data_IF_890552675839
#
_entry.id   IF_890552675839
#
_cell.length_a   1.000
_cell.length_b   1.000
_cell.length_c   1.000
_cell.angle_alpha   90.00
_cell.angle_beta   90.00
_cell.angle_gamma   90.00
#
_symmetry.space_group_name_H-M   'P 1'
#
loop_
_entity.id
_entity.type
_entity.pdbx_description
1 polymer ?
#
# COMPACT_ATOMS: atom_id res chain seq x y z
N UNK A 1 -29.31 5.59 17.68
CA UNK A 1 -30.27 3.99 17.04
C UNK A 1 -29.45 3.87 16.00
N UNK A 2 -28.64 3.69 15.77
CA UNK A 2 -28.24 3.18 14.07
C UNK A 2 -27.37 2.17 14.49
N UNK A 3 -26.39 2.65 15.37
CA UNK A 3 -24.96 2.09 16.13
C UNK A 3 -25.78 0.47 16.55
N UNK A 4 -27.34 0.59 17.64
CA UNK A 4 -27.10 -0.44 17.93
C UNK A 4 -28.16 -1.54 16.75
N UNK A 5 -28.67 -0.59 15.64
CA UNK A 5 -28.92 -1.72 15.16
C UNK A 5 -27.49 -2.42 14.20
N UNK A 6 -26.36 -1.35 13.90
CA UNK A 6 -25.04 -2.76 13.45
C UNK A 6 -24.44 -3.38 14.10
N UNK A 7 -24.80 -3.53 15.56
CA UNK A 7 -24.10 -4.82 16.42
C UNK A 7 -25.56 -5.67 16.80
N UNK A 8 -26.35 -6.02 16.43
CA UNK A 8 -27.37 -6.90 17.30
C UNK A 8 -27.87 -7.73 15.36
N UNK A 9 -26.84 -9.08 16.19
CA UNK A 9 -27.25 -10.51 15.18
C UNK A 9 -28.88 -10.33 15.39
N UNK A 10 -29.67 -10.12 14.56
CA UNK A 10 -30.92 -10.33 14.29
C UNK A 10 -31.41 -11.79 14.25
N UNK A 11 -32.59 -12.45 15.23
CA UNK A 11 -33.21 -13.47 15.88
C UNK A 11 -33.47 -14.33 14.38
N UNK A 12 -32.60 -15.74 13.96
CA UNK A 12 -32.96 -16.05 12.79
C UNK A 12 -34.49 -16.42 12.32
N UNK A 13 -35.61 -16.50 13.44
CA UNK A 13 -36.69 -16.52 13.49
C UNK A 13 -37.77 -14.95 12.83
N UNK A 14 -37.04 -13.73 12.86
CA UNK A 14 -37.39 -13.02 12.59
C UNK A 14 -37.37 -12.79 11.21
N UNK A 15 -35.91 -13.11 10.69
CA UNK A 15 -35.99 -13.49 9.16
C UNK A 15 -36.81 -14.32 8.30
N UNK A 16 -37.41 -15.85 9.21
CA UNK A 16 -38.18 -16.44 8.87
C UNK A 16 -39.47 -16.28 8.72
N UNK A 17 -39.87 -14.98 9.78
CA UNK A 17 -41.27 -13.97 9.40
C UNK A 17 -41.08 -13.11 8.66
N UNK A 18 -40.63 -12.63 8.33
CA UNK A 18 -40.08 -11.36 7.78
C UNK A 18 -40.61 -12.61 5.86
N UNK A 19 -39.82 -13.11 5.69
CA UNK A 19 -40.19 -14.15 4.39
C UNK A 19 -41.07 -14.86 4.50
N UNK A 20 -42.04 -15.40 5.38
CA UNK A 20 -42.84 -15.80 5.28
C UNK A 20 -44.28 -14.94 4.96
N UNK A 21 -44.52 -13.66 5.36
CA UNK A 21 -44.71 -12.30 5.57
C UNK A 21 -44.89 -11.98 4.30
N UNK A 22 -43.80 -12.08 3.76
CA UNK A 22 -43.47 -11.79 1.86
C UNK A 22 -43.93 -12.75 0.73
N UNK A 23 -44.05 -13.84 1.24
CA UNK A 23 -43.94 -14.89 0.61
C UNK A 23 -46.01 -14.72 0.33
N UNK A 24 -46.16 -14.97 1.41
CA UNK A 24 -47.72 -14.44 1.61
C UNK A 24 -48.49 -13.32 0.69
N UNK A 25 -48.21 -12.11 1.04
CA UNK A 25 -47.91 -10.86 0.41
C UNK A 25 -47.91 -11.54 -1.30
N UNK A 26 -47.06 -12.31 -1.61
CA UNK A 26 -46.59 -12.58 -2.45
C UNK A 26 -47.57 -12.92 -3.79
N UNK A 27 -48.66 -14.12 -2.71
CA UNK A 27 -49.51 -15.52 -3.48
C UNK A 27 -50.53 -14.36 -3.79
N UNK A 28 -50.62 -13.60 -2.58
CA UNK A 28 -52.10 -13.38 -2.35
C UNK A 28 -52.02 -11.91 -3.32
N UNK A 29 -51.38 -11.31 -3.90
CA UNK A 29 -50.75 -10.09 -4.55
C UNK A 29 -51.45 -10.90 -6.25
N UNK A 30 -50.71 -12.57 -6.49
CA UNK A 30 -50.46 -12.94 -7.80
C UNK A 30 -52.47 -13.33 -8.42
N UNK A 31 -52.76 -13.59 -7.15
CA UNK A 31 -54.06 -14.30 -6.92
C UNK A 31 -55.32 -13.27 -7.33
N UNK A 32 -55.13 -11.93 -6.83
CA UNK A 32 -55.62 -10.61 -7.36
C UNK A 32 -55.26 -10.45 -9.12
N UNK A 33 -54.39 -10.48 -9.72
CA UNK A 33 -53.95 -10.08 -10.29
C UNK A 33 -54.39 -11.40 -11.43
N UNK A 34 -54.25 -12.46 -11.55
CA UNK A 34 -54.78 -13.37 -12.35
C UNK A 34 -56.17 -13.63 -12.43
N UNK A 35 -57.29 -13.02 -10.91
CA UNK A 35 -58.92 -13.29 -11.23
C UNK A 35 -59.38 -11.95 -11.76
N UNK A 36 -58.76 -11.52 -12.40
CA UNK A 36 -59.34 -9.49 -12.96
C UNK A 36 -60.22 -9.54 -11.70
N UNK A 37 -60.08 -8.69 -11.41
CA UNK A 37 -61.05 -7.76 -10.36
C UNK A 37 -62.09 -8.37 -10.06
N UNK A 38 -62.91 -8.96 -10.04
CA UNK A 38 -64.14 -10.00 -9.70
C UNK A 38 -64.28 -10.63 -8.22
N UNK A 39 -63.93 -9.48 -7.84
CA UNK A 39 -64.17 -9.86 -6.07
C UNK A 39 -64.84 -10.43 -5.09
N UNK A 40 -66.03 -11.07 -6.16
CA UNK A 40 -67.26 -11.69 -5.70
C UNK A 40 -67.14 -13.30 -5.77
N UNK A 41 -66.15 -13.68 -7.03
CA UNK A 41 -65.70 -15.06 -7.18
C UNK A 41 -64.34 -15.62 -5.95
N UNK A 42 -63.82 -14.29 -5.87
CA UNK A 42 -62.18 -14.84 -5.30
C UNK A 42 -63.00 -15.17 -3.53
N UNK A 43 -64.11 -14.22 -2.54
CA UNK A 43 -64.68 -15.29 -1.72
C UNK A 43 -65.40 -16.30 -1.59
N UNK A 44 -66.12 -16.93 -2.88
CA UNK A 44 -66.16 -18.06 -3.04
C UNK A 44 -65.75 -19.16 -3.32
N UNK A 45 -64.49 -19.28 -3.68
CA UNK A 45 -63.87 -20.11 -3.72
C UNK A 45 -62.36 -20.31 -2.91
N UNK A 46 -62.46 -20.96 -1.85
CA UNK A 46 -60.98 -21.63 -1.13
C UNK A 46 -59.86 -20.70 -0.77
N UNK A 47 -60.33 -19.47 -1.02
CA UNK A 47 -59.17 -18.74 -1.18
C UNK A 47 -58.16 -18.90 0.07
N UNK A 48 -58.62 -18.60 1.42
CA UNK A 48 -57.78 -18.73 2.40
C UNK A 48 -57.12 -20.11 2.13
N UNK A 49 -57.60 -21.56 2.03
CA UNK A 49 -56.78 -22.67 1.52
C UNK A 49 -55.92 -22.56 0.87
N UNK A 50 -55.89 -22.13 -0.45
CA UNK A 50 -54.58 -21.92 -1.50
C UNK A 50 -53.73 -20.96 -0.85
N UNK A 51 -53.59 -20.27 0.33
CA UNK A 51 -53.01 -19.37 0.46
C UNK A 51 -52.45 -20.16 1.62
N UNK A 52 -53.20 -20.58 2.94
CA UNK A 52 -52.43 -21.12 3.68
C UNK A 52 -51.56 -22.22 3.65
N UNK A 53 -52.26 -23.54 2.03
CA UNK A 53 -51.22 -24.42 1.69
C UNK A 53 -50.24 -23.86 1.09
N UNK A 54 -50.17 -22.91 0.55
CA UNK A 54 -48.87 -22.30 0.04
C UNK A 54 -48.18 -21.66 0.72
N UNK A 55 -48.37 -20.90 1.94
CA UNK A 55 -47.55 -20.50 3.35
C UNK A 55 -47.34 -21.85 3.80
N UNK A 56 -47.43 -22.95 3.87
CA UNK A 56 -47.17 -23.75 4.84
C UNK A 56 -46.19 -25.04 3.88
N UNK A 57 -46.40 -25.09 2.76
CA UNK A 57 -45.30 -25.84 1.70
C UNK A 57 -44.10 -24.48 1.67
N UNK A 58 -44.01 -23.97 1.58
CA UNK A 58 -42.88 -22.61 1.87
C UNK A 58 -42.37 -22.82 3.63
N UNK A 59 -43.62 -22.46 4.30
CA UNK A 59 -42.44 -22.96 5.73
C UNK A 59 -41.85 -23.83 5.61
N UNK A 60 -42.55 -25.37 5.22
CA UNK A 60 -41.32 -26.57 5.27
C UNK A 60 -40.20 -26.54 4.00
N UNK A 61 -40.61 -25.95 3.35
CA UNK A 61 -39.10 -25.57 2.15
C UNK A 61 -37.79 -24.93 2.60
N UNK A 62 -37.82 -23.71 3.45
CA UNK A 62 -37.13 -22.41 3.81
C UNK A 62 -36.57 -23.16 5.21
N UNK A 63 -37.48 -23.79 6.43
CA UNK A 63 -36.76 -24.32 7.12
C UNK A 63 -36.08 -25.46 6.30
N UNK A 64 -36.06 -26.61 5.83
CA UNK A 64 -34.99 -27.96 5.34
C UNK A 64 -34.65 -27.37 4.57
N UNK A 65 -34.22 -26.11 3.53
CA UNK A 65 -32.87 -25.24 3.04
C UNK A 65 -32.28 -24.16 4.01
N UNK A 66 -32.84 -24.32 5.24
CA UNK A 66 -31.66 -23.35 6.59
C UNK A 66 -31.96 -21.99 5.95
N UNK A 67 -32.47 -21.31 4.95
CA UNK A 67 -32.75 -20.21 4.64
C UNK A 67 -32.45 -18.93 5.36
N UNK A 68 -33.40 -19.26 6.34
CA UNK A 68 -33.48 -18.23 7.66
C UNK A 68 -32.18 -18.29 8.41
N UNK A 69 -30.75 -19.04 7.96
CA UNK A 69 -30.21 -19.17 9.19
C UNK A 69 -29.25 -18.33 8.40
N UNK A 70 -29.20 -18.03 7.49
CA UNK A 70 -27.81 -17.03 6.50
C UNK A 70 -27.87 -15.59 7.22
N UNK A 71 -26.95 -14.61 7.23
CA UNK A 71 -26.62 -13.76 7.91
C UNK A 71 -27.36 -12.68 6.72
N UNK A 72 -28.37 -12.17 6.55
CA UNK A 72 -28.62 -11.38 5.42
C UNK A 72 -27.70 -10.40 4.89
N UNK A 73 -26.86 -9.56 6.31
CA UNK A 73 -26.03 -8.75 5.98
C UNK A 73 -24.91 -9.27 5.34
N UNK A 74 -24.21 -10.31 4.99
CA UNK A 74 -23.49 -10.49 4.26
C UNK A 74 -24.16 -11.63 3.02
N UNK A 75 -25.44 -10.93 2.56
CA UNK A 75 -25.50 -12.22 1.56
C UNK A 75 -25.05 -11.55 0.65
N UNK A 76 -24.69 -13.03 -0.56
CA UNK A 76 -24.10 -13.37 -1.46
C UNK A 76 -24.67 -14.10 -2.79
N UNK A 77 -24.21 -13.99 -3.81
CA UNK A 77 -24.66 -14.66 -4.90
C UNK A 77 -25.12 -15.82 -4.73
N UNK A 78 -24.75 -16.58 -4.24
CA UNK A 78 -25.65 -18.21 -3.52
C UNK A 78 -26.77 -18.28 -2.71
N UNK A 79 -26.68 -16.92 -2.06
CA UNK A 79 -28.02 -16.82 -1.06
C UNK A 79 -28.94 -16.65 -2.07
N UNK A 80 -29.09 -15.42 -3.30
CA UNK A 80 -30.05 -15.83 -3.91
C UNK A 80 -30.27 -16.29 -4.71
N UNK A 81 -29.14 -17.24 -5.32
CA UNK A 81 -29.31 -18.67 -5.70
C UNK A 81 -30.65 -19.59 -4.98
N UNK A 82 -29.93 -19.79 -3.73
CA UNK A 82 -30.68 -20.64 -2.48
C UNK A 82 -32.25 -20.17 -2.42
N UNK A 83 -32.36 -18.70 -2.15
CA UNK A 83 -33.78 -18.55 -2.43
C UNK A 83 -34.59 -18.84 -3.69
N UNK A 84 -33.93 -18.45 -4.93
CA UNK A 84 -34.77 -18.45 -6.17
C UNK A 84 -34.81 -20.41 -6.38
N UNK A 85 -34.37 -20.79 -6.09
CA UNK A 85 -33.97 -22.32 -5.94
C UNK A 85 -35.16 -23.07 -4.96
N UNK A 86 -35.58 -22.50 -3.93
CA UNK A 86 -36.53 -22.71 -2.69
C UNK A 86 -37.70 -22.39 -3.40
N UNK A 87 -38.15 -21.33 -3.93
CA UNK A 87 -39.23 -20.96 -4.30
C UNK A 87 -39.85 -21.70 -5.50
N UNK A 88 -38.87 -21.68 -6.48
CA UNK A 88 -38.78 -22.72 -7.65
C UNK A 88 -39.59 -24.21 -7.03
N UNK A 89 -38.70 -24.89 -5.94
CA UNK A 89 -39.19 -25.69 -5.42
C UNK A 89 -40.77 -25.60 -4.88
N UNK A 90 -40.92 -24.76 -4.29
CA UNK A 90 -42.67 -24.52 -3.53
C UNK A 90 -43.58 -24.32 -4.79
N UNK A 91 -43.02 -23.79 -5.79
CA UNK A 91 -43.92 -23.50 -7.04
C UNK A 91 -44.10 -25.09 -7.80
N UNK A 92 -43.60 -26.07 -7.79
CA UNK A 92 -43.45 -27.26 -8.31
C UNK A 92 -44.65 -27.83 -7.31
N UNK A 93 -44.03 -28.26 -5.90
CA UNK A 93 -44.43 -28.72 -5.27
C UNK A 93 -45.79 -28.35 -4.94
N UNK A 94 -46.05 -26.92 -4.59
CA UNK A 94 -47.51 -26.53 -5.07
C UNK A 94 -48.24 -26.89 -6.18
N UNK A 95 -48.01 -26.96 -7.62
CA UNK A 95 -48.26 -27.39 -8.54
C UNK A 95 -49.20 -28.84 -8.99
N UNK A 96 -48.18 -29.69 -8.24
CA UNK A 96 -48.08 -31.25 -7.83
C UNK A 96 -49.24 -31.99 -6.95
N UNK A 97 -49.27 -30.89 -5.90
CA UNK A 97 -49.96 -31.24 -4.64
C UNK A 97 -51.55 -30.65 -4.95
N UNK A 98 -51.58 -29.66 -5.13
CA UNK A 98 -53.02 -28.71 -5.39
C UNK A 98 -53.93 -29.71 -6.21
N UNK A 99 -53.55 -29.57 -7.46
CA UNK A 99 -54.52 -29.93 -8.47
C UNK A 99 -55.09 -31.60 -7.55
N UNK A 100 -53.98 -32.78 -7.15
CA UNK A 100 -54.24 -33.93 -6.63
C UNK A 100 -55.09 -34.26 -5.34
N UNK A 101 -55.50 -33.00 -4.64
CA UNK A 101 -56.07 -32.86 -3.41
C UNK A 101 -57.56 -32.00 -3.65
N UNK A 102 -57.22 -31.22 -4.85
CA UNK A 102 -58.86 -30.39 -5.83
C UNK A 102 -59.38 -31.44 -6.47
N UNK A 103 -59.27 -32.43 -6.99
CA UNK A 103 -59.80 -33.10 -8.41
C UNK A 103 -60.97 -34.01 -8.32
N UNK A 104 -61.65 -33.47 -7.11
CA UNK A 104 -63.28 -33.71 -6.42
C UNK A 104 -64.51 -32.73 -6.59
N UNK A 105 -63.42 -30.99 -6.43
CA UNK A 105 -64.40 -30.29 -6.28
C UNK A 105 -64.73 -29.12 -7.35
N UNK A 106 -65.80 -29.24 -8.09
CA UNK A 106 -66.15 -28.35 -9.01
C UNK A 106 -65.97 -27.20 -9.04
N UNK A 107 -65.34 -26.24 -9.86
CA UNK A 107 -65.00 -25.01 -10.42
C UNK A 107 -63.50 -24.51 -9.93
N UNK A 108 -62.39 -25.31 -10.64
CA UNK A 108 -61.37 -25.23 -10.26
C UNK A 108 -60.63 -24.27 -11.88
N UNK A 109 -60.23 -23.58 -12.49
CA UNK A 109 -59.69 -23.53 -13.70
C UNK A 109 -58.07 -23.72 -13.40
N UNK A 110 -57.81 -25.03 -14.02
CA UNK A 110 -56.41 -25.71 -14.06
C UNK A 110 -55.37 -24.52 -14.48
N UNK A 111 -56.13 -23.84 -15.30
CA UNK A 111 -55.32 -22.80 -16.50
C UNK A 111 -54.69 -21.64 -15.75
N UNK A 112 -56.26 -20.82 -15.05
CA UNK A 112 -56.13 -19.97 -14.05
C UNK A 112 -54.65 -20.12 -12.93
N UNK A 113 -54.90 -21.66 -12.14
CA UNK A 113 -54.06 -21.72 -11.35
C UNK A 113 -52.35 -21.93 -11.81
N UNK A 114 -52.37 -22.84 -13.05
CA UNK A 114 -51.15 -22.81 -13.72
C UNK A 114 -50.53 -21.01 -13.86
N UNK A 115 -51.19 -19.91 -14.28
CA UNK A 115 -50.57 -18.60 -14.41
C UNK A 115 -50.92 -18.28 -12.86
N UNK A 116 -51.12 -18.32 -12.08
CA UNK A 116 -51.18 -17.70 -10.72
C UNK A 116 -50.07 -18.10 -9.71
N UNK A 117 -49.28 -19.85 -10.41
CA UNK A 117 -48.34 -20.16 -9.40
C UNK A 117 -46.80 -19.63 -10.23
N UNK A 118 -47.29 -19.33 -11.32
CA UNK A 118 -45.82 -18.68 -12.62
C UNK A 118 -45.67 -17.31 -12.09
N UNK A 119 -46.95 -16.71 -12.33
CA UNK A 119 -46.83 -15.31 -11.75
C UNK A 119 -46.24 -15.07 -10.08
N UNK A 120 -47.00 -15.82 -9.19
CA UNK A 120 -46.57 -15.85 -7.35
C UNK A 120 -44.95 -16.10 -7.41
N UNK A 121 -44.35 -17.27 -8.66
CA UNK A 121 -42.65 -17.06 -8.57
C UNK A 121 -41.84 -16.08 -8.88
N UNK A 122 -42.87 -15.18 -9.80
CA UNK A 122 -41.42 -14.07 -10.18
C UNK A 122 -41.46 -13.32 -8.96
N UNK A 123 -43.13 -13.10 -8.80
CA UNK A 123 -43.01 -11.87 -7.61
C UNK A 123 -42.37 -12.25 -6.44
N UNK A 124 -42.61 -13.20 -5.91
CA UNK A 124 -41.82 -14.02 -4.30
C UNK A 124 -40.76 -14.13 -4.62
N UNK A 125 -39.87 -14.94 -5.86
CA UNK A 125 -38.58 -14.40 -5.83
C UNK A 125 -37.89 -12.99 -6.31
N UNK A 126 -38.36 -11.99 -6.89
CA UNK A 126 -37.91 -10.79 -6.91
C UNK A 126 -38.10 -9.69 -5.41
N UNK A 127 -39.12 -9.92 -4.83
CA UNK A 127 -39.50 -9.35 -3.61
C UNK A 127 -38.16 -10.07 -2.44
N UNK A 128 -37.95 -10.98 -2.68
CA UNK A 128 -37.16 -11.95 -1.28
C UNK A 128 -35.56 -11.00 -1.73
N UNK A 129 -35.19 -11.55 -3.19
CA UNK A 129 -33.88 -10.67 -3.69
C UNK A 129 -33.92 -9.08 -3.65
N UNK A 130 -35.04 -8.55 -3.98
CA UNK A 130 -34.84 -7.41 -3.21
C UNK A 130 -34.53 -7.20 -2.18
N UNK A 131 -35.34 -7.41 -0.98
CA UNK A 131 -35.07 -7.08 0.74
C UNK A 131 -33.38 -7.57 1.00
N UNK A 132 -32.93 -8.96 0.60
CA UNK A 132 -31.58 -9.25 0.22
C UNK A 132 -30.61 -8.12 -0.15
N UNK A 133 -30.76 -7.71 -1.13
CA UNK A 133 -30.05 -6.57 -1.53
C UNK A 133 -30.08 -5.25 -1.10
N UNK A 134 -30.93 -4.88 -1.00
CA UNK A 134 -31.57 -3.49 0.25
C UNK A 134 -30.80 -3.52 1.19
N UNK A 135 -30.94 -4.44 2.20
CA UNK A 135 -30.84 -4.83 3.26
C UNK A 135 -28.82 -4.53 3.42
N UNK A 136 -28.32 -5.47 2.12
CA UNK A 136 -26.73 -5.13 2.24
C UNK A 136 -26.17 -3.89 2.05
N UNK A 137 -27.12 -3.09 1.23
CA UNK A 137 -26.94 -2.13 0.15
C UNK A 137 -27.04 -1.35 1.67
N UNK A 138 -28.02 -0.34 1.79
CA UNK A 138 -28.29 -0.32 3.18
C UNK A 138 -27.50 0.18 4.61
N UNK A 139 -26.82 -1.63 4.87
CA UNK A 139 -25.83 -1.63 6.00
C UNK A 139 -24.48 -1.10 5.43
N UNK A 140 -24.25 -1.42 4.29
CA UNK A 140 -22.80 -0.61 3.69
C UNK A 140 -23.28 1.02 3.27
N UNK A 141 -24.03 1.27 3.29
CA UNK A 141 -24.10 2.95 3.60
C UNK A 141 -24.35 3.13 4.80
N UNK A 142 -25.09 2.69 5.52
CA UNK A 142 -25.17 3.40 6.92
C UNK A 142 -23.14 2.87 7.91
N UNK A 143 -23.04 2.02 7.53
CA UNK A 143 -21.37 1.68 8.23
C UNK A 143 -20.49 2.70 7.41
N UNK A 144 -20.89 3.39 6.33
CA UNK A 144 -19.65 4.47 5.43
C UNK A 144 -19.59 5.86 6.41
N UNK A 145 -20.80 5.75 7.31
CA UNK A 145 -20.95 7.21 7.93
C UNK A 145 -20.67 7.78 9.11
N UNK A 146 -19.60 6.65 9.93
CA UNK A 146 -18.74 7.31 10.31
C UNK A 146 -17.09 8.62 9.93
N UNK A 147 -17.32 9.52 10.85
CA UNK A 147 -16.52 10.88 10.66
C UNK A 147 -14.97 10.75 10.74
N UNK A 148 -14.40 9.68 10.38
CA UNK A 148 -12.88 9.93 10.21
C UNK A 148 -12.37 10.10 8.50
N UNK A 149 -11.73 11.25 8.84
CA UNK A 149 -11.34 11.51 7.97
C UNK A 149 -10.65 10.92 6.42
N UNK A 150 -11.28 10.05 5.63
CA UNK A 150 -10.99 9.72 4.53
C UNK A 150 -9.70 10.03 3.41
N UNK A 151 -8.67 9.24 3.78
CA UNK A 151 -7.27 9.02 2.65
C UNK A 151 -7.59 8.93 1.85
N UNK A 152 -7.61 10.07 0.62
CA UNK A 152 -7.90 9.94 -0.71
C UNK A 152 -6.67 9.66 -1.17
N UNK A 153 -7.17 8.10 -2.44
CA UNK A 153 -5.73 7.48 -2.80
C UNK A 153 -6.06 7.12 -3.90
N UNK A 154 -4.94 7.06 -4.65
CA UNK A 154 -4.78 6.65 -6.35
C UNK A 154 -3.81 5.19 -5.94
N UNK A 155 -4.54 4.53 -7.15
CA UNK A 155 -3.77 2.82 -7.07
C UNK A 155 -3.41 2.74 -8.95
N UNK A 156 -1.93 2.59 -8.80
CA UNK A 156 -0.79 2.25 -9.83
C UNK A 156 -1.00 0.72 -10.32
N UNK A 157 -2.03 0.78 -11.82
CA UNK A 157 -2.31 -0.17 -12.55
C UNK A 157 -3.56 -0.38 -12.18
N UNK A 158 -3.97 -1.05 -13.69
CA UNK A 158 -5.35 -1.35 -14.43
C UNK A 158 -5.35 -2.98 -13.81
N UNK A 159 -4.62 -3.85 -12.67
CA UNK A 159 -4.72 -5.19 -12.91
C UNK A 159 -5.16 -6.01 -11.97
N UNK A 160 -5.09 -7.36 -11.69
CA UNK A 160 -5.72 -8.20 -11.13
C UNK A 160 -5.20 -7.79 -9.56
N UNK A 161 -3.97 -7.29 -9.54
CA UNK A 161 -3.51 -7.08 -8.17
C UNK A 161 -4.13 -5.74 -7.67
N UNK A 162 -3.82 -4.52 -8.51
CA UNK A 162 -4.99 -3.32 -8.15
C UNK A 162 -6.19 -3.65 -7.94
N UNK A 163 -6.96 -4.46 -8.42
CA UNK A 163 -8.57 -4.89 -8.06
C UNK A 163 -8.39 -5.62 -6.57
N UNK A 164 -7.43 -6.41 -6.21
CA UNK A 164 -7.13 -6.88 -4.68
C UNK A 164 -7.21 -6.40 -3.82
N UNK A 165 -6.26 -5.25 -4.37
CA UNK A 165 -5.64 -3.85 -3.09
C UNK A 165 -6.53 -2.86 -2.89
N UNK A 166 -7.45 -2.29 -3.96
CA UNK A 166 -9.07 -1.87 -3.72
C UNK A 166 -9.84 -2.62 -2.73
N UNK A 167 -10.09 -3.71 -2.36
CA UNK A 167 -11.18 -4.42 -2.14
C UNK A 167 -10.49 -4.37 -0.79
N UNK A 168 -9.18 -4.58 -0.62
CA UNK A 168 -8.62 -5.02 0.37
C UNK A 168 -9.08 -3.55 1.60
N UNK A 169 -8.18 -2.44 0.69
CA UNK A 169 -8.35 -0.73 1.09
C UNK A 169 -9.32 -0.32 1.98
N UNK A 170 -10.77 -0.84 1.04
CA UNK A 170 -12.18 -0.71 1.64
C UNK A 170 -13.03 -1.37 2.25
N UNK A 171 -12.39 -2.58 2.55
CA UNK A 171 -12.66 -3.45 3.55
C UNK A 171 -11.94 -3.43 4.67
N UNK A 172 -11.29 -1.94 4.58
CA UNK A 172 -9.88 -2.26 6.14
C UNK A 172 -10.94 -1.28 7.27
N UNK A 173 -10.49 -2.30 8.73
CA UNK A 173 -11.85 -1.85 9.76
C UNK A 173 -11.41 -0.62 10.22
N UNK A 174 -10.00 -0.09 10.06
CA UNK A 174 -9.86 1.00 11.25
C UNK A 174 -9.14 2.15 10.87
N UNK A 175 -9.28 2.53 9.08
CA UNK A 175 -8.32 3.42 8.58
C UNK A 175 -9.36 3.65 7.01
N UNK A 176 -10.25 4.76 6.85
CA UNK A 176 -11.47 4.77 5.59
C UNK A 176 -10.29 5.62 4.74
N UNK A 177 -10.71 4.81 3.52
CA UNK A 177 -9.90 4.97 2.44
C UNK A 177 -10.71 5.43 1.29
N UNK A 178 -10.53 6.54 0.86
CA UNK A 178 -11.31 6.89 -0.47
C UNK A 178 -10.42 6.57 -1.76
N UNK A 179 -10.94 5.37 -2.92
CA UNK A 179 -9.94 5.42 -3.87
C UNK A 179 -11.09 5.88 -5.40
N UNK A 180 -10.08 6.89 -5.30
CA UNK A 180 -10.10 8.20 -6.53
C UNK A 180 -10.20 7.22 -8.12
N UNK A 181 -9.60 6.98 -8.38
CA UNK A 181 -9.23 6.11 -9.29
C UNK A 181 -7.66 5.15 -9.98
N UNK A 182 -8.12 4.33 -10.75
CA UNK A 182 -6.89 3.53 -10.73
C UNK A 182 -5.73 4.68 -11.91
N UNK A 183 -4.44 4.66 -12.11
CA UNK A 183 -3.38 5.21 -12.86
C UNK A 183 -3.11 3.91 -13.87
N UNK A 184 -2.84 3.61 -14.99
CA UNK A 184 -2.77 2.93 -16.14
C UNK A 184 -2.23 3.94 -17.42
N UNK A 185 -1.28 2.94 -18.38
CA UNK A 185 -1.13 3.60 -19.35
C UNK A 185 -1.22 2.69 -20.51
N UNK A 186 -1.95 1.91 -20.28
CA UNK A 186 -2.27 0.85 -21.49
C UNK A 186 -4.01 1.63 -21.98
N UNK A 187 -3.59 1.81 -23.32
CA UNK A 187 -4.56 2.56 -23.69
C UNK A 187 -5.92 1.78 -23.87
N UNK A 188 -5.94 0.54 -23.98
CA UNK A 188 -7.09 0.13 -23.95
C UNK A 188 -7.93 0.02 -22.70
N UNK A 189 -7.31 0.17 -21.74
CA UNK A 189 -7.73 0.20 -20.21
C UNK A 189 -8.30 1.67 -19.62
N UNK A 190 -7.79 2.60 -20.52
CA UNK A 190 -7.61 4.06 -19.81
C UNK A 190 -9.13 4.37 -20.21
N UNK A 191 -9.57 4.99 -19.41
CA UNK A 191 -11.14 5.49 -19.75
C UNK A 191 -12.10 4.83 -19.71
N UNK A 192 -11.83 3.45 -19.05
CA UNK A 192 -13.07 2.38 -18.58
C UNK A 192 -13.08 2.23 -17.13
N UNK A 193 -13.70 1.51 -16.65
CA UNK A 193 -14.37 1.56 -15.28
C UNK A 193 -13.70 -0.11 -14.91
N UNK A 194 -12.89 -0.43 -13.80
CA UNK A 194 -12.91 -1.17 -12.76
C UNK A 194 -13.54 -1.66 -11.79
N UNK A 195 -14.53 -2.28 -11.10
CA UNK A 195 -15.14 -2.04 -9.72
C UNK A 195 -15.61 -0.91 -9.63
N UNK A 196 -16.23 -0.32 -10.21
CA UNK A 196 -16.99 1.30 -10.48
C UNK A 196 -16.02 2.19 -10.70
N UNK A 197 -14.72 2.15 -10.38
CA UNK A 197 -13.66 2.63 -9.86
C UNK A 197 -13.09 3.63 -11.62
N UNK A 198 -12.95 4.35 -11.74
CA UNK A 198 -12.56 4.86 -13.40
C UNK A 198 -10.47 4.70 -13.50
N UNK A 199 -10.40 4.25 -15.04
CA UNK A 199 -9.12 4.16 -14.97
C UNK A 199 -8.58 5.25 -16.24
N UNK A 200 -7.20 6.13 -15.25
CA UNK A 200 -7.26 7.57 -16.06
C UNK A 200 -5.47 7.16 -16.52
N UNK A 201 -5.25 7.87 -17.21
CA UNK A 201 -3.74 8.03 -17.35
C UNK A 201 -3.28 8.57 -16.94
N UNK A 202 -1.57 8.69 -16.88
CA UNK A 202 -0.73 9.30 -15.73
C UNK A 202 -0.75 10.64 -15.85
N UNK A 203 -1.16 11.12 -16.96
CA UNK A 203 -1.22 12.68 -17.19
C UNK A 203 -2.59 13.57 -16.67
N UNK A 204 -3.39 13.12 -15.91
CA UNK A 204 -4.56 12.94 -14.93
C UNK A 204 -4.01 13.21 -13.83
N UNK A 205 -3.02 12.65 -13.39
CA UNK A 205 -3.00 13.01 -11.85
C UNK A 205 -2.42 14.36 -11.51
N UNK A 206 -2.05 15.41 -11.89
CA UNK A 206 -2.29 16.85 -11.54
C UNK A 206 -3.75 17.35 -11.10
N UNK A 207 -5.06 16.53 -11.81
CA UNK A 207 -5.98 17.49 -12.27
C UNK A 207 -6.56 16.70 -11.35
N UNK A 208 -6.68 15.40 -11.04
CA UNK A 208 -7.24 14.62 -9.88
C UNK A 208 -6.21 15.09 -8.81
N UNK A 209 -5.40 15.85 -8.53
CA UNK A 209 -4.83 16.10 -7.44
C UNK A 209 -5.81 17.16 -6.86
N UNK A 210 -5.79 18.35 -7.82
CA UNK A 210 -6.87 19.25 -7.44
C UNK A 210 -7.79 19.60 -7.56
N UNK A 211 -8.85 18.30 -7.89
CA UNK A 211 -9.79 17.73 -8.20
C UNK A 211 -10.89 17.48 -6.52
N UNK A 212 -9.50 16.27 -6.49
CA UNK A 212 -9.88 15.61 -4.81
C UNK A 212 -9.02 15.64 -4.13
N UNK A 213 -8.16 16.47 -3.76
CA UNK A 213 -7.40 16.71 -3.16
C UNK A 213 -6.57 15.02 -2.75
N UNK A 214 -6.08 13.97 -3.71
CA UNK A 214 -5.16 13.05 -3.33
C UNK A 214 -4.06 13.83 -2.84
N UNK A 215 -4.00 12.35 -1.78
CA UNK A 215 -3.28 12.72 -0.51
C UNK A 215 -2.22 11.25 -0.70
N UNK A 216 -2.59 10.37 -1.27
CA UNK A 216 -1.13 9.18 -1.66
C UNK A 216 -1.33 8.39 -2.63
N UNK A 217 -0.71 7.85 -3.49
CA UNK A 217 -0.59 6.77 -4.80
C UNK A 217 -0.21 5.11 -4.10
N UNK A 218 -0.58 4.57 -4.20
CA UNK A 218 -0.20 3.05 -3.55
C UNK A 218 0.29 2.81 -4.95
N UNK A 219 1.34 1.53 -5.19
CA UNK A 219 1.80 0.41 -5.93
C UNK A 219 2.14 -0.58 -5.40
N UNK A 220 2.21 -1.64 -6.36
CA UNK A 220 2.55 -2.97 -6.20
C UNK A 220 4.23 -2.99 -6.22
N UNK A 221 5.05 -3.56 -5.16
CA UNK A 221 6.38 -3.59 -5.20
C UNK A 221 7.25 -4.18 -6.65
N UNK A 222 6.63 -4.98 -7.15
CA UNK A 222 6.76 -5.93 -8.53
C UNK A 222 6.97 -4.75 -9.58
N UNK A 223 6.06 -3.62 -9.58
CA UNK A 223 6.08 -2.81 -10.60
C UNK A 223 6.80 -1.60 -10.77
N UNK A 224 7.31 -1.34 -9.82
CA UNK A 224 8.52 -0.25 -9.30
C UNK A 224 9.64 -0.09 -10.91
N UNK A 225 10.18 -1.19 -11.19
CA UNK A 225 10.87 -1.53 -12.24
C UNK A 225 10.67 -1.08 -14.01
N UNK A 226 9.18 -0.88 -13.71
CA UNK A 226 8.69 -0.42 -15.03
C UNK A 226 8.94 1.23 -15.51
N UNK A 227 9.22 1.65 -16.85
CA UNK A 227 9.42 2.28 -17.31
C UNK A 227 7.94 3.81 -16.81
N UNK A 228 6.75 3.05 -17.18
CA UNK A 228 5.48 4.14 -17.28
C UNK A 228 4.88 4.09 -15.49
N UNK A 229 5.46 2.96 -14.52
CA UNK A 229 5.59 3.70 -13.05
C UNK A 229 6.34 4.73 -12.81
N UNK A 230 7.67 4.45 -13.50
CA UNK A 230 8.02 5.62 -12.74
C UNK A 230 7.71 7.23 -12.66
N UNK A 231 7.53 7.55 -14.39
CA UNK A 231 6.68 8.66 -14.89
C UNK A 231 5.48 8.97 -13.46
N UNK A 232 5.04 7.83 -13.38
CA UNK A 232 3.92 8.50 -12.33
C UNK A 232 4.19 8.48 -11.21
N UNK A 233 4.98 8.11 -10.65
CA UNK A 233 5.88 8.26 -9.48
C UNK A 233 6.35 8.99 -9.09
N UNK A 234 7.33 10.21 -10.18
CA UNK A 234 7.91 11.25 -10.74
C UNK A 234 6.94 12.06 -10.42
N UNK A 235 5.96 12.29 -11.37
CA UNK A 235 5.04 13.48 -11.47
C UNK A 235 4.22 13.32 -10.01
N UNK A 236 3.63 11.85 -8.94
CA UNK A 236 3.47 12.20 -7.36
C UNK A 236 4.07 13.20 -6.38
N UNK A 237 5.37 12.81 -6.71
CA UNK A 237 6.54 13.64 -6.47
C UNK A 237 6.48 14.97 -6.34
N UNK A 238 6.57 15.60 -7.66
CA UNK A 238 6.76 16.81 -7.36
C UNK A 238 5.11 17.54 -7.48
N UNK A 239 4.34 16.57 -7.34
CA UNK A 239 2.70 17.34 -6.82
C UNK A 239 2.96 17.13 -5.23
N UNK A 240 3.71 16.64 -5.01
CA UNK A 240 3.78 16.15 -3.10
C UNK A 240 2.90 15.42 -3.03
N UNK A 241 2.41 14.36 -3.94
CA UNK A 241 1.89 12.98 -3.34
C UNK A 241 2.44 12.24 -2.93
N UNK A 242 2.17 11.30 -1.46
CA UNK A 242 2.83 10.29 -0.83
C UNK A 242 3.06 8.91 -2.10
N UNK A 243 4.22 8.73 -2.24
CA UNK A 243 3.92 7.47 -3.28
C UNK A 243 4.32 6.19 -1.74
N UNK A 244 3.23 5.13 -1.67
CA UNK A 244 3.65 4.03 -0.62
C UNK A 244 3.70 2.74 -1.98
N UNK A 245 4.65 1.71 -0.86
CA UNK A 245 4.54 0.12 -1.97
C UNK A 245 3.77 -0.61 -1.15
N UNK A 246 3.47 -1.63 -1.83
CA UNK A 246 2.69 -2.97 -1.21
C UNK A 246 3.44 -4.32 -1.87
N UNK A 247 3.18 -5.20 -1.13
CA UNK A 247 4.03 -6.72 -1.71
C UNK A 247 2.66 -7.18 -2.40
N UNK A 248 3.12 -8.02 -3.80
CA UNK A 248 2.39 -8.63 -4.35
C UNK A 248 1.18 -9.75 -3.95
N UNK A 249 0.11 -9.80 -4.37
CA UNK A 249 -0.91 -10.68 -3.55
C UNK A 249 -0.59 -11.89 -3.14
N UNK A 250 0.66 -12.66 -3.37
CA UNK A 250 0.90 -13.95 -2.74
C UNK A 250 1.86 -13.89 -1.81
N UNK A 251 1.89 -12.89 -1.14
CA UNK A 251 3.02 -12.65 0.29
C UNK A 251 2.10 -11.75 0.95
N UNK A 252 0.98 -11.87 0.99
CA UNK A 252 -0.10 -11.24 2.18
C UNK A 252 -0.19 -12.38 3.02
N UNK A 253 -0.52 -11.94 4.15
CA UNK A 253 -0.31 -12.73 5.56
C UNK A 253 -1.67 -13.46 5.64
N UNK A 254 -1.99 -14.34 5.39
CA UNK A 254 -3.35 -14.82 5.54
C UNK A 254 -4.15 -14.49 4.49
N UNK A 255 -3.84 -14.04 3.78
CA UNK A 255 -4.78 -13.86 2.22
C UNK A 255 -5.45 -12.02 2.45
N UNK A 256 -4.68 -10.99 3.47
CA UNK A 256 -5.25 -9.79 3.96
C UNK A 256 -3.49 -8.96 3.74
N UNK A 257 -3.77 -8.04 3.11
CA UNK A 257 -2.88 -6.94 3.19
C UNK A 257 -2.81 -6.60 4.84
N UNK A 258 -1.71 -6.82 5.40
CA UNK A 258 -1.88 -5.73 6.61
C UNK A 258 -0.98 -4.13 6.60
N UNK A 259 -1.73 -3.16 7.73
CA UNK A 259 -0.82 -1.63 7.02
C UNK A 259 0.59 -1.90 7.13
N UNK A 260 1.33 -2.47 8.31
CA UNK A 260 2.56 -2.47 8.36
C UNK A 260 3.08 -3.22 6.67
N UNK A 261 2.59 -3.80 6.28
CA UNK A 261 3.12 -4.11 5.14
C UNK A 261 2.52 -2.80 3.71
N UNK A 262 2.13 -2.22 4.01
CA UNK A 262 2.19 -0.63 3.10
C UNK A 262 3.61 0.16 3.66
N UNK A 263 4.36 0.19 2.82
CA UNK A 263 5.80 0.83 3.17
C UNK A 263 5.84 2.07 2.36
N UNK A 264 6.28 3.40 2.95
CA UNK A 264 7.07 4.52 1.93
C UNK A 264 8.28 4.23 1.54
N UNK A 265 7.74 4.37 0.14
CA UNK A 265 8.85 4.51 -1.17
C UNK A 265 10.04 5.03 -0.60
N UNK A 266 10.76 4.24 -0.65
CA UNK A 266 12.49 4.66 -0.38
C UNK A 266 13.30 4.84 -1.37
N UNK A 267 14.52 5.74 -1.65
CA UNK A 267 15.09 5.77 -2.35
C UNK A 267 15.63 4.85 -3.14
N UNK A 268 16.31 4.17 -1.97
CA UNK A 268 16.74 2.52 -2.55
C UNK A 268 16.14 1.68 -3.49
N UNK A 269 14.71 2.12 -3.17
CA UNK A 269 13.79 0.74 -4.41
C UNK A 269 13.58 1.56 -5.78
N UNK A 270 14.38 2.80 -5.82
CA UNK A 270 14.13 3.35 -7.01
C UNK A 270 15.50 2.47 -8.07
N UNK A 271 16.00 1.98 -6.87
CA UNK A 271 17.78 1.58 -7.63
C UNK A 271 17.59 -0.12 -8.23
N UNK A 272 18.03 -0.08 -9.32
CA UNK A 272 17.52 -1.57 -9.86
C UNK A 272 18.55 -2.27 -9.79
N UNK A 273 19.55 -2.27 -8.49
CA UNK A 273 20.25 -3.55 -8.26
C UNK A 273 20.06 -3.82 -6.02
N UNK A 274 20.44 -4.84 -6.38
CA UNK A 274 20.35 -6.15 -5.36
C UNK A 274 21.14 -5.28 -4.25
N UNK A 275 21.17 -4.37 -2.72
CA UNK A 275 22.51 -4.01 -2.35
C UNK A 275 23.48 -5.47 -1.86
N UNK A 276 24.98 -4.76 -2.17
CA UNK A 276 25.69 -5.63 -2.30
C UNK A 276 26.39 -6.32 -0.74
N UNK A 277 25.61 -7.00 -0.36
CA UNK A 277 26.09 -8.14 1.14
C UNK A 277 27.66 -7.71 1.51
N UNK A 278 28.12 -6.72 1.81
CA UNK A 278 29.52 -7.64 2.67
C UNK A 278 29.40 -8.41 3.63
N UNK A 279 30.86 -8.94 3.19
CA UNK A 279 31.17 -9.92 4.56
C UNK A 279 31.49 -9.19 5.91
N UNK A 280 30.45 -8.68 6.71
CA UNK A 280 30.30 -7.51 8.13
C UNK A 280 32.21 -8.32 8.89
N UNK A 281 32.52 -9.54 9.24
CA UNK A 281 33.11 -9.79 9.90
C UNK A 281 34.81 -9.54 9.95
N UNK A 282 35.10 -9.26 8.74
CA UNK A 282 36.27 -8.37 8.53
C UNK A 282 36.50 -7.38 9.19
N UNK A 283 35.55 -6.47 8.09
CA UNK A 283 35.63 -5.55 8.73
C UNK A 283 35.19 -5.00 10.07
N UNK A 284 34.24 -5.53 11.07
CA UNK A 284 34.25 -5.31 12.27
C UNK A 284 35.57 -5.70 13.01
N UNK A 285 36.38 -6.38 12.78
CA UNK A 285 37.82 -7.22 12.97
C UNK A 285 38.81 -5.60 13.47
N UNK A 286 38.68 -5.03 12.31
CA UNK A 286 40.12 -4.07 11.88
C UNK A 286 39.18 -2.49 12.46
N UNK A 287 38.10 -2.39 12.74
CA UNK A 287 37.58 -1.23 13.27
C UNK A 287 37.52 -1.10 14.45
N UNK A 288 37.08 -2.12 15.15
CA UNK A 288 36.91 -2.40 17.02
C UNK A 288 38.40 -1.99 17.22
N UNK A 289 38.22 -1.17 18.63
CA UNK A 289 39.44 -1.14 19.43
C UNK A 289 40.50 0.36 18.63
N UNK A 290 39.89 0.75 17.44
CA UNK A 290 40.86 1.48 16.96
C UNK A 290 40.33 2.91 17.30
N UNK A 291 41.13 3.86 16.74
CA UNK A 291 41.30 5.84 16.54
C UNK A 291 40.94 5.77 15.29
N UNK A 292 40.09 6.53 15.30
CA UNK A 292 39.76 6.55 13.83
C UNK A 292 39.53 8.13 13.51
N UNK A 293 40.29 8.38 12.30
CA UNK A 293 39.70 10.18 11.66
C UNK A 293 38.74 10.28 10.42
N UNK A 294 38.29 10.53 10.05
CA UNK A 294 37.25 10.78 9.02
C UNK A 294 37.43 12.39 8.85
N UNK A 295 37.77 12.68 7.82
CA UNK A 295 37.36 13.93 7.08
C UNK A 295 36.44 14.08 6.04
N UNK A 296 35.76 15.81 5.76
CA UNK A 296 34.62 15.41 5.33
C UNK A 296 33.49 14.76 5.91
N UNK A 297 33.45 14.70 7.00
CA UNK A 297 32.30 13.74 7.85
C UNK A 297 30.87 14.26 8.12
N UNK A 298 30.80 15.73 7.28
CA UNK A 298 29.88 15.92 7.27
C UNK A 298 29.05 16.25 5.92
N UNK A 299 30.17 15.58 5.20
CA UNK A 299 29.17 15.44 3.87
C UNK A 299 28.76 14.05 3.61
N UNK A 300 27.84 13.64 2.44
CA UNK A 300 27.01 13.15 2.52
C UNK A 300 27.75 11.45 1.98
N UNK A 301 29.03 11.44 2.21
CA UNK A 301 29.73 10.17 2.28
C UNK A 301 30.21 10.06 3.93
N UNK A 302 30.83 10.81 4.12
CA UNK A 302 31.71 10.96 4.86
C UNK A 302 30.59 10.71 6.15
N UNK A 303 29.15 11.78 6.47
CA UNK A 303 28.08 11.12 7.54
C UNK A 303 27.68 9.65 7.70
N UNK A 304 27.85 9.14 6.27
CA UNK A 304 27.33 7.53 6.35
C UNK A 304 28.54 6.66 7.03
N UNK A 305 29.31 7.40 6.47
CA UNK A 305 30.60 6.31 7.36
C UNK A 305 31.01 6.33 8.06
N UNK A 306 30.77 7.77 8.86
CA UNK A 306 30.52 7.95 10.58
C UNK A 306 29.75 6.72 11.14
N UNK A 307 28.18 6.45 10.85
CA UNK A 307 27.30 5.86 11.04
C UNK A 307 27.93 4.87 11.42
N UNK A 308 28.29 4.07 10.19
CA UNK A 308 28.61 2.48 10.10
C UNK A 308 29.67 2.34 11.24
N UNK A 309 30.89 3.38 11.01
CA UNK A 309 31.85 3.22 11.89
C UNK A 309 31.62 3.17 13.27
N UNK A 310 31.06 3.50 13.75
CA UNK A 310 30.11 4.04 14.99
C UNK A 310 29.60 2.73 15.63
N UNK A 311 28.93 1.59 14.87
CA UNK A 311 28.42 0.59 15.07
C UNK A 311 29.35 -0.35 15.11
N UNK A 312 30.88 -0.55 14.80
CA UNK A 312 31.67 -1.40 15.04
C UNK A 312 32.50 -0.94 16.10
N UNK A 313 32.05 -0.48 17.66
CA UNK A 313 33.45 -0.41 18.56
C UNK A 313 34.36 0.45 18.50
N UNK A 314 34.29 1.24 18.09
CA UNK A 314 36.04 2.05 17.89
C UNK A 314 36.25 2.60 19.21
N UNK A 315 37.66 3.18 19.71
CA UNK A 315 38.00 3.95 20.66
C UNK A 315 38.01 5.07 21.16
N UNK A 316 37.45 5.86 19.46
CA UNK A 316 37.55 7.34 19.07
C UNK A 316 37.18 7.19 18.16
N UNK A 317 36.26 8.38 17.44
CA UNK A 317 36.04 8.99 16.27
C UNK A 317 36.34 10.37 15.81
N UNK A 318 37.05 10.56 15.25
CA UNK A 318 37.70 12.20 14.86
C UNK A 318 36.36 12.62 13.76
N UNK A 319 36.08 13.53 14.03
CA UNK A 319 35.36 13.71 12.55
C UNK A 319 35.60 15.83 12.50
N UNK A 320 36.27 15.56 11.28
CA UNK A 320 36.68 17.17 10.70
C UNK A 320 35.88 17.38 9.52
N UNK A 321 34.99 18.29 9.43
CA UNK A 321 34.68 19.29 8.14
C UNK A 321 35.01 20.71 8.80
N UNK A 322 35.03 21.33 7.73
CA UNK A 322 34.90 22.46 7.42
C UNK A 322 33.39 23.66 7.57
N UNK A 323 32.95 22.56 6.97
CA UNK A 323 31.16 22.77 7.25
C UNK A 323 30.48 23.35 8.82
N UNK A 324 30.31 24.36 9.21
CA UNK A 324 30.02 24.47 10.60
C UNK A 324 28.55 24.25 10.82
N UNK A 325 27.72 23.88 10.03
CA UNK A 325 26.20 23.65 10.53
C UNK A 325 26.04 22.68 10.09
N UNK A 326 26.46 21.49 8.85
CA UNK A 326 26.05 20.48 8.71
C UNK A 326 27.16 19.68 9.92
N UNK A 327 27.86 19.79 10.24
CA UNK A 327 28.98 19.01 11.29
C UNK A 327 28.40 19.33 12.81
N UNK A 328 27.50 20.38 12.73
CA UNK A 328 26.33 20.72 13.96
C UNK A 328 25.53 19.47 14.04
N UNK A 329 24.98 19.82 12.86
CA UNK A 329 23.53 18.92 12.69
C UNK A 329 23.92 17.36 12.55
N UNK A 330 25.17 16.87 12.18
CA UNK A 330 25.39 15.89 12.79
C UNK A 330 25.89 15.46 14.04
N UNK A 331 26.48 16.32 14.75
CA UNK A 331 26.55 16.20 16.06
C UNK A 331 25.00 15.80 16.64
N UNK A 332 24.50 16.53 16.39
CA UNK A 332 22.75 16.24 17.31
C UNK A 332 22.63 15.28 16.64
N UNK A 333 22.31 14.86 15.03
CA UNK A 333 22.02 13.20 14.82
C UNK A 333 23.15 12.42 16.08
N UNK A 334 23.76 12.25 16.53
CA UNK A 334 24.77 11.58 17.25
C UNK A 334 24.91 11.17 19.22
N UNK A 335 23.48 12.17 19.34
CA UNK A 335 24.23 12.52 20.78
C UNK A 335 23.84 11.29 21.79
N UNK A 336 22.90 10.45 20.94
CA UNK A 336 22.77 8.97 21.29
C UNK A 336 23.56 8.19 21.53
N UNK A 337 24.67 8.60 20.68
CA UNK A 337 26.26 7.07 20.06
C UNK A 337 26.70 7.91 21.00
N UNK A 338 27.24 9.56 21.37
CA UNK A 338 27.99 10.34 22.04
C UNK A 338 28.01 10.21 23.74
N UNK A 339 27.31 8.50 24.35
CA UNK A 339 27.11 8.13 25.46
C UNK A 339 28.20 6.59 25.52
N UNK A 340 28.20 6.25 24.03
CA UNK A 340 28.94 4.66 24.24
C UNK A 340 30.48 4.64 23.55
N UNK A 341 30.27 5.38 22.67
CA UNK A 341 31.80 6.08 21.81
C UNK A 341 32.50 7.67 22.18
N UNK A 342 33.87 7.45 22.00
CA UNK A 342 34.42 8.95 22.32
C UNK A 342 34.13 9.70 20.98
N UNK A 343 33.52 10.37 20.91
CA UNK A 343 33.46 11.11 19.75
C UNK A 343 34.10 12.79 19.87
N UNK A 344 35.00 13.07 18.68
CA UNK A 344 35.26 14.37 18.51
C UNK A 344 35.02 15.01 17.27
N UNK A 345 34.80 16.28 17.53
CA UNK A 345 34.19 17.50 16.31
C UNK A 345 35.52 18.24 16.32
N UNK A 346 35.52 17.83 15.32
CA UNK A 346 37.33 19.36 14.69
C UNK A 346 36.86 20.29 13.31
N UNK A 347 36.37 21.53 14.03
CA UNK A 347 35.92 22.61 12.59
C UNK A 347 37.17 22.84 12.01
N UNK A 348 37.84 22.25 10.92
CA UNK A 348 39.14 22.14 10.57
C UNK A 348 38.97 21.75 8.85
N UNK A 349 39.77 22.73 7.86
CA UNK A 349 39.74 22.54 6.80
C UNK A 349 41.21 21.47 6.52
N UNK A 350 41.00 20.82 5.66
CA UNK A 350 41.90 19.71 5.38
C UNK A 350 43.11 20.56 4.44
N UNK A 351 43.27 21.88 3.97
CA UNK A 351 44.23 22.47 3.30
C UNK A 351 45.16 23.08 4.11
N UNK A 352 44.49 23.21 5.10
CA UNK A 352 45.38 24.04 6.46
C UNK A 352 46.33 22.98 7.40
N UNK A 353 47.24 22.91 6.74
CA UNK A 353 48.37 21.89 7.55
C UNK A 353 48.64 21.95 9.13
N UNK A 354 48.46 23.27 8.78
CA UNK A 354 48.83 23.69 10.99
C UNK A 354 47.80 22.86 11.42
N UNK A 355 46.49 23.13 11.28
CA UNK A 355 45.21 22.58 11.80
C UNK A 355 45.21 21.20 12.06
N UNK A 356 45.32 20.69 10.54
CA UNK A 356 45.70 19.16 10.37
C UNK A 356 46.18 18.44 11.35
N UNK A 357 48.09 19.00 11.55
CA UNK A 357 49.27 18.49 12.18
C UNK A 357 48.22 18.58 13.63
N UNK A 358 47.80 19.20 14.42
CA UNK A 358 47.21 19.36 15.39
C UNK A 358 46.30 18.39 15.56
N UNK A 359 45.31 18.23 15.03
CA UNK A 359 44.36 16.92 14.97
C UNK A 359 45.05 15.67 15.27
N UNK A 360 45.98 15.53 14.22
CA UNK A 360 46.65 14.47 14.28
C UNK A 360 47.46 14.19 15.30
N UNK A 361 48.35 15.32 15.77
CA UNK A 361 49.24 15.54 17.14
C UNK A 361 48.26 15.04 18.58
N UNK A 362 46.65 15.60 18.42
CA UNK A 362 46.40 15.43 19.64
C UNK A 362 45.79 13.99 19.54
N UNK A 363 45.02 13.15 18.74
CA UNK A 363 44.19 12.16 18.55
C UNK A 363 45.27 10.69 17.76
N UNK A 364 46.07 11.13 17.28
CA UNK A 364 47.02 10.02 16.95
C UNK A 364 46.07 8.87 15.98
N UNK A 365 45.21 9.58 15.00
CA UNK A 365 44.39 8.35 14.66
C UNK A 365 45.36 6.99 13.70
N UNK A 366 45.13 5.90 13.72
CA UNK A 366 45.32 4.80 13.64
C UNK A 366 44.49 4.17 12.04
N UNK A 367 43.16 4.48 11.47
CA UNK A 367 42.52 4.79 10.31
C UNK A 367 42.03 5.86 9.97
N UNK A 368 42.40 6.31 8.56
CA UNK A 368 41.89 7.50 8.22
C UNK A 368 41.03 7.07 7.33
N UNK A 369 39.78 7.53 7.38
CA UNK A 369 38.73 7.65 6.05
C UNK A 369 39.07 9.10 5.18
N UNK A 370 39.24 9.15 4.21
CA UNK A 370 39.33 10.48 3.31
C UNK A 370 38.22 10.67 2.65
N UNK A 371 37.30 11.60 2.91
CA UNK A 371 35.96 11.93 2.08
C UNK A 371 36.11 13.52 1.83
N UNK A 372 36.73 13.92 2.06
CA UNK A 372 36.49 15.75 2.08
C UNK A 372 37.27 15.84 0.50
N UNK A 373 36.28 16.60 -0.32
CA UNK A 373 36.88 16.99 -1.71
C UNK A 373 35.30 17.61 -2.43
N UNK A 374 35.57 18.39 -3.25
CA UNK A 374 34.74 19.03 -4.00
C UNK A 374 34.49 18.26 -5.20
N UNK A 375 32.88 18.14 -5.63
CA UNK A 375 32.09 16.47 -6.33
C UNK A 375 31.81 17.34 -7.67
N UNK A 376 31.29 18.98 -7.49
CA UNK A 376 30.00 19.01 -8.47
C UNK A 376 31.02 19.49 -10.11
N UNK A 377 30.86 18.84 -11.08
CA UNK A 377 31.57 19.10 -12.09
C UNK A 377 31.79 20.66 -12.78
N UNK A 378 30.30 20.77 -12.80
CA UNK A 378 30.23 22.38 -13.64
C UNK A 378 30.66 23.18 -12.76
N UNK A 379 30.39 23.49 -11.34
CA UNK A 379 31.24 24.25 -10.45
C UNK A 379 32.74 24.27 -10.69
N UNK A 380 33.24 22.71 -10.43
CA UNK A 380 34.82 22.69 -10.52
C UNK A 380 35.53 23.39 -12.29
N UNK A 381 34.80 22.99 -13.12
CA UNK A 381 35.34 23.22 -14.27
C UNK A 381 35.43 24.80 -14.27
N UNK A 382 34.59 25.98 -13.45
CA UNK A 382 34.68 27.25 -13.63
C UNK A 382 35.52 27.82 -12.18
N UNK A 383 35.86 26.55 -11.14
CA UNK A 383 36.59 26.91 -10.24
C UNK A 383 38.22 25.32 -9.94
N UNK A 384 38.64 25.88 -11.44
CA UNK A 384 39.67 24.94 -11.38
C UNK A 384 40.90 24.35 -10.13
N UNK A 385 41.27 25.80 -9.60
CA UNK A 385 42.35 26.01 -8.86
C UNK A 385 41.71 25.58 -7.76
N UNK A 386 40.38 25.89 -7.05
CA UNK A 386 39.72 25.17 -5.99
C UNK A 386 39.88 23.75 -6.10
N UNK A 387 39.51 22.97 -7.16
CA UNK A 387 39.36 21.41 -7.35
C UNK A 387 40.98 21.18 -7.03
N UNK A 388 42.14 21.42 -7.41
CA UNK A 388 42.94 21.31 -7.10
C UNK A 388 43.72 21.59 -5.57
N UNK A 389 42.90 22.50 -5.24
CA UNK A 389 43.17 22.79 -3.69
C UNK A 389 42.82 21.60 -2.68
N UNK A 390 41.53 22.01 -2.71
CA UNK A 390 41.07 21.12 -1.97
C UNK A 390 40.98 19.27 -2.24
N UNK A 391 41.08 18.64 -3.47
CA UNK A 391 41.12 17.39 -3.64
C UNK A 391 42.36 16.47 -3.96
N UNK A 392 43.48 17.79 -4.31
CA UNK A 392 45.04 17.40 -4.54
C UNK A 392 45.67 17.31 -3.26
N UNK A 393 45.75 18.63 -3.47
CA UNK A 393 46.79 19.82 -1.45
C UNK A 393 45.97 19.21 -0.28
N UNK A 394 45.18 19.11 -0.31
CA UNK A 394 44.12 19.00 1.15
C UNK A 394 44.55 17.46 1.24
N UNK A 395 44.02 16.31 -0.08
CA UNK A 395 44.82 15.21 -0.09
C UNK A 395 46.02 14.49 0.28
N UNK A 396 46.87 15.58 0.14
CA UNK A 396 48.03 15.83 -0.11
C UNK A 396 48.72 15.78 1.66
N UNK A 397 47.87 17.19 2.11
CA UNK A 397 48.29 17.16 3.56
C UNK A 397 47.52 16.10 4.55
N UNK A 398 46.65 15.57 4.32
CA UNK A 398 45.96 14.39 5.11
C UNK A 398 46.82 13.35 5.11
N UNK A 399 47.33 12.69 3.60
CA UNK A 399 47.76 11.67 3.45
C UNK A 399 49.73 11.63 3.89
N UNK A 400 50.02 13.33 3.94
CA UNK A 400 51.66 12.78 4.51
C UNK A 400 51.39 12.79 6.21
N UNK A 401 50.45 13.46 6.46
CA UNK A 401 50.16 13.70 8.27
C UNK A 401 50.02 11.90 8.83
N UNK A 402 49.36 11.32 8.16
CA UNK A 402 49.07 10.14 7.86
C UNK A 402 50.55 8.94 8.40
N UNK A 403 50.85 9.06 6.78
CA UNK A 403 52.34 8.58 6.71
C UNK A 403 53.06 9.05 8.15
N UNK A 404 53.74 10.41 8.57
CA UNK A 404 53.98 11.16 9.63
C UNK A 404 53.80 10.18 10.68
N UNK A 405 52.33 10.21 11.33
CA UNK A 405 52.13 10.10 12.37
C UNK A 405 51.72 8.74 12.67
N UNK A 406 52.04 7.66 12.00
CA UNK A 406 51.84 6.19 11.50
C UNK A 406 50.73 5.54 11.65
N UNK A 407 49.66 5.93 11.06
CA UNK A 407 48.65 5.83 10.88
C UNK A 407 48.65 4.53 9.94
N UNK A 408 47.90 2.90 10.62
CA UNK A 408 48.06 1.78 10.13
C UNK A 408 47.33 1.40 8.63
N UNK A 409 45.91 2.61 8.78
CA UNK A 409 45.61 2.37 7.36
C UNK A 409 45.00 3.68 7.04
N UNK A 410 44.97 4.08 5.68
CA UNK A 410 45.10 5.60 5.11
C UNK A 410 43.44 4.99 3.87
N UNK A 411 42.36 5.70 3.62
CA UNK A 411 41.25 4.98 2.89
C UNK A 411 40.93 6.54 2.29
N UNK A 412 41.26 6.36 0.63
CA UNK A 412 40.25 7.70 -0.12
C UNK A 412 39.14 7.22 -0.74
N UNK A 413 38.07 7.70 -0.10
CA UNK A 413 36.84 7.73 -1.23
C UNK A 413 37.46 8.41 -2.67
N UNK A 414 37.22 7.55 -3.66
CA UNK A 414 37.27 8.10 -5.23
C UNK A 414 35.69 8.41 -5.95
N UNK A 415 36.13 8.13 -7.21
CA UNK A 415 34.87 8.30 -8.01
C UNK A 415 34.96 7.49 -9.59
N UNK A 416 34.12 6.83 -10.02
CA UNK A 416 34.18 6.67 -11.82
C UNK A 416 34.83 7.98 -12.51
N UNK A 417 34.65 9.26 -12.19
CA UNK A 417 35.37 10.20 -12.99
C UNK A 417 36.88 10.00 -13.00
N UNK A 418 37.29 9.32 -12.17
CA UNK A 418 38.96 9.50 -12.29
C UNK A 418 39.28 8.70 -13.09
N UNK A 419 39.06 7.60 -13.55
CA UNK A 419 39.26 6.66 -14.50
C UNK A 419 40.09 7.12 -15.98
N UNK A 420 39.04 7.81 -16.45
CA UNK A 420 39.39 8.88 -17.31
C UNK A 420 38.96 9.68 -17.75
N UNK A 421 39.31 10.93 -16.99
CA UNK A 421 39.00 12.16 -16.76
C UNK A 421 38.48 13.09 -18.36
N UNK A 422 37.59 13.29 -18.04
CA UNK A 422 37.37 14.58 -19.26
C UNK A 422 37.13 15.57 -18.90
N UNK A 423 36.94 16.19 -17.16
CA UNK A 423 36.71 17.01 -16.69
C UNK A 423 37.72 17.31 -16.04
N UNK A 424 38.07 18.74 -15.14
CA UNK A 424 38.95 18.83 -14.09
C UNK A 424 38.62 18.46 -12.76
N UNK A 425 37.53 18.37 -12.47
CA UNK A 425 37.02 17.58 -11.01
C UNK A 425 37.81 16.06 -11.29
N UNK A 426 37.27 15.53 -11.97
CA UNK A 426 37.68 14.05 -12.42
C UNK A 426 39.70 14.05 -12.59
N UNK A 427 40.02 14.90 -13.28
CA UNK A 427 41.60 14.63 -13.07
C UNK A 427 42.23 14.96 -11.90
N UNK A 428 41.59 16.04 -10.85
CA UNK A 428 42.01 16.29 -9.53
C UNK A 428 42.14 15.19 -8.54
N UNK A 429 40.95 14.20 -8.67
CA UNK A 429 40.83 12.98 -8.03
C UNK A 429 42.00 11.86 -8.48
N UNK A 430 41.77 12.05 -10.03
CA UNK A 430 42.88 11.41 -10.06
C UNK A 430 44.68 11.26 -9.74
N UNK A 431 45.08 12.70 -9.92
CA UNK A 431 45.82 13.13 -9.43
C UNK A 431 46.02 12.76 -8.11
N UNK A 432 45.30 13.14 -7.29
CA UNK A 432 44.90 12.29 -5.85
C UNK A 432 45.06 11.11 -5.36
N UNK A 433 45.14 10.01 -6.15
CA UNK A 433 44.98 8.47 -6.68
C UNK A 433 46.17 8.34 -6.42
N UNK A 434 46.76 8.81 -7.55
CA UNK A 434 48.51 8.84 -8.01
C UNK A 434 49.16 8.93 -6.92
N UNK A 435 48.52 9.87 -5.98
CA UNK A 435 49.78 10.45 -5.08
C UNK A 435 49.86 9.34 -4.35
N UNK A 436 48.48 9.30 -3.29
CA UNK A 436 48.36 7.90 -2.27
C UNK A 436 48.85 6.32 -2.76
N UNK A 437 48.63 6.23 -3.91
CA UNK A 437 49.33 5.23 -4.65
C UNK A 437 50.84 5.23 -4.44
N UNK A 438 51.48 6.38 -4.94
CA UNK A 438 52.75 6.54 -4.71
C UNK A 438 53.37 6.14 -2.89
N UNK A 439 52.66 6.77 -2.18
CA UNK A 439 52.83 7.04 -0.97
C UNK A 439 53.13 5.32 -0.45
N UNK A 440 51.88 4.35 -1.16
CA UNK A 440 51.80 2.97 -0.21
C UNK A 440 52.96 2.27 -1.36
N UNK A 441 53.92 2.91 -2.15
CA UNK A 441 55.04 1.99 -2.55
C UNK A 441 56.26 2.15 -1.98
N UNK A 442 56.00 3.18 -0.98
CA UNK A 442 57.26 3.43 -0.18
C UNK A 442 56.89 2.37 1.30
#
# INVERSE_FOLDING_TARGET
MINKFCERIYSRWLIFLIDQTLIFWAMSMSVLMTHKIDYISIFKNNFLFYLVVYSGISAVIFTLKKIHIGMIRFSNTEDILRVFSATLICSIIYWVLVPSILSGHPGTNEDLLKKTILLNFFISSSLLAILRLGVKNIFNILKNDSTETARTILIYGAGKSSVLIKQTLENHPSIKYQIVGFIDNDLDRVGKQIEQTKVYNFYAISDLKEKYNVAEMVIVSNDLSRYASRQAMEECMELGIKVSTVPPPDQWLNGQLKQNQIKDLKIEDLLQRDPIVLKKKNVIQEISGKRILITGAAGSIGSEIVRQVLSYNPISVILVDQAETPLHDLQLELEDKLQTTKIKLCMAHIQNHRSMYNVFKNHRPQIVFHAAAYKHVPMMENNPSEAIFANVHGTKTVADLAVEFGAEKFIMISTDKAVKPTNVMGASKRLAEIYIQSLNKK
#
